data_IF_927615182203
#
_entry.id   IF_927615182203
#
_cell.length_a   1.000
_cell.length_b   1.000
_cell.length_c   1.000
_cell.angle_alpha   90.00
_cell.angle_beta   90.00
_cell.angle_gamma   90.00
#
_symmetry.space_group_name_H-M   'P 1'
#
loop_
_entity.id
_entity.type
_entity.pdbx_description
1 polymer ?
#
# COMPACT_ATOMS: atom_id res chain seq x y z
N UNK A 1 13.50 3.42 -26.08
CA UNK A 1 14.27 3.92 -24.61
C UNK A 1 13.31 4.93 -24.06
N UNK A 2 12.29 5.17 -23.61
CA UNK A 2 11.86 5.81 -23.13
C UNK A 2 12.84 6.05 -22.22
N UNK A 3 13.11 7.47 -21.90
CA UNK A 3 14.47 7.43 -20.50
C UNK A 3 13.17 7.98 -19.70
N UNK A 4 12.61 7.38 -18.35
CA UNK A 4 11.34 8.32 -17.34
C UNK A 4 12.50 9.74 -17.45
N UNK A 5 11.84 10.99 -17.65
CA UNK A 5 11.91 12.03 -18.06
C UNK A 5 12.48 12.29 -15.97
N UNK A 6 13.38 13.03 -15.51
CA UNK A 6 13.40 13.51 -13.97
C UNK A 6 12.03 14.10 -13.45
N UNK A 7 12.20 13.95 -11.94
CA UNK A 7 10.56 14.36 -11.60
C UNK A 7 11.05 16.19 -11.33
N UNK A 8 10.00 16.56 -12.20
CA UNK A 8 9.67 18.36 -11.48
C UNK A 8 9.77 18.52 -10.34
N UNK A 9 9.61 19.47 -9.74
CA UNK A 9 9.06 20.38 -8.63
C UNK A 9 8.24 19.17 -7.99
N UNK A 10 6.89 19.66 -8.62
CA UNK A 10 5.83 19.39 -7.99
C UNK A 10 5.67 17.64 -7.64
N UNK A 11 6.35 17.11 -8.58
CA UNK A 11 6.25 15.40 -8.65
C UNK A 11 6.88 15.26 -6.86
N UNK A 12 8.31 15.59 -7.20
CA UNK A 12 9.30 15.83 -6.18
C UNK A 12 8.24 16.02 -4.61
N UNK A 13 7.40 17.18 -4.67
CA UNK A 13 6.40 17.55 -3.61
C UNK A 13 5.34 16.04 -3.71
N UNK A 14 5.24 15.96 -4.67
CA UNK A 14 3.85 14.67 -4.26
C UNK A 14 4.34 13.43 -3.82
N UNK A 15 5.58 13.08 -4.13
CA UNK A 15 6.11 11.78 -3.51
C UNK A 15 6.50 12.53 -1.97
N UNK A 16 7.40 13.32 -2.15
CA UNK A 16 7.18 13.71 -0.43
C UNK A 16 6.28 13.44 0.25
N UNK A 17 5.22 13.83 0.18
CA UNK A 17 3.75 13.83 0.68
C UNK A 17 3.36 12.47 0.95
N UNK A 18 3.20 11.40 -0.04
CA UNK A 18 3.19 10.19 -0.09
C UNK A 18 3.57 9.54 0.92
N UNK A 19 5.08 9.43 1.03
CA UNK A 19 6.05 8.42 1.62
C UNK A 19 5.55 9.22 3.14
N UNK A 20 5.56 10.18 3.52
CA UNK A 20 5.08 11.13 4.82
C UNK A 20 3.86 10.59 4.89
N UNK A 21 2.98 10.29 4.71
CA UNK A 21 1.38 10.24 4.73
C UNK A 21 1.90 8.58 5.04
N UNK A 22 2.58 7.65 4.52
CA UNK A 22 2.78 6.33 4.83
C UNK A 22 3.65 5.91 5.68
N UNK A 23 4.47 6.25 5.64
CA UNK A 23 5.57 6.30 7.16
C UNK A 23 5.12 6.23 8.24
N UNK A 24 5.12 4.98 9.03
CA UNK A 24 4.34 5.06 10.41
C UNK A 24 3.18 4.71 10.54
N UNK A 25 2.72 5.16 9.25
CA UNK A 25 1.39 4.76 9.05
C UNK A 25 0.52 3.09 9.61
N UNK A 26 -0.56 3.45 10.25
CA UNK A 26 -1.44 1.83 10.06
C UNK A 26 -2.81 1.88 9.12
N UNK A 27 -2.79 0.94 7.74
CA UNK A 27 -4.07 1.07 7.65
C UNK A 27 -5.05 0.19 8.28
N UNK A 28 -6.64 1.07 9.13
CA UNK A 28 -7.09 0.52 9.27
C UNK A 28 -8.52 0.76 8.20
N UNK A 29 -9.33 -0.70 8.16
CA UNK A 29 -10.26 -0.80 7.48
C UNK A 29 -10.98 -2.04 7.69
N UNK A 30 -11.42 -2.19 6.26
CA UNK A 30 -12.10 -3.26 6.10
C UNK A 30 -12.28 -3.70 4.40
N UNK A 31 -12.54 -5.11 4.03
CA UNK A 31 -12.41 -5.69 3.32
C UNK A 31 -13.78 -6.47 2.98
N UNK A 32 -14.34 -6.64 1.29
CA UNK A 32 -15.51 -7.36 1.41
C UNK A 32 -15.00 -8.53 0.27
N UNK A 33 -15.74 -9.93 -0.12
CA UNK A 33 -15.22 -10.69 -0.64
C UNK A 33 -16.70 -10.79 -1.94
N UNK A 34 -16.31 -10.20 -3.47
CA UNK A 34 -17.32 -10.53 -4.27
C UNK A 34 -18.10 -11.86 -4.56
N UNK A 35 -19.40 -11.93 -4.75
CA UNK A 35 -19.79 -12.82 -4.96
C UNK A 35 -20.31 -13.44 -3.86
N UNK A 36 -20.23 -12.85 -2.37
CA UNK A 36 -20.67 -13.52 -1.27
C UNK A 36 -21.40 -11.97 -0.60
N UNK A 37 -22.41 -12.98 -0.01
CA UNK A 37 -23.43 -11.57 1.04
C UNK A 37 -22.85 -11.53 2.58
N UNK A 38 -21.60 -11.12 2.68
CA UNK A 38 -21.34 -10.87 4.07
C UNK A 38 -20.97 -9.58 4.74
N UNK A 39 -21.38 -9.19 5.91
CA UNK A 39 -20.75 -8.10 6.01
C UNK A 39 -19.24 -8.12 5.92
N UNK A 40 -18.91 -6.66 5.42
CA UNK A 40 -17.08 -6.15 5.55
C UNK A 40 -16.18 -6.87 7.00
N UNK A 41 -15.56 -7.67 6.81
CA UNK A 41 -14.35 -7.79 7.69
C UNK A 41 -13.06 -7.08 7.79
N UNK A 42 -12.88 -6.80 8.97
CA UNK A 42 -11.79 -6.31 9.46
C UNK A 42 -10.59 -6.25 9.15
N UNK A 43 -9.53 -5.25 8.29
CA UNK A 43 -7.93 -5.32 7.84
C UNK A 43 -7.41 -4.35 9.29
N UNK A 44 -5.88 -4.70 9.53
CA UNK A 44 -5.09 -4.11 9.53
C UNK A 44 -3.76 -3.72 8.99
N UNK A 45 -2.81 -3.05 8.18
CA UNK A 45 -1.82 -3.04 7.88
C UNK A 45 -0.74 -2.06 8.72
N UNK A 46 0.26 -2.34 9.60
CA UNK A 46 1.15 -1.45 9.65
C UNK A 46 2.12 -1.09 8.72
N UNK A 47 2.95 -0.05 8.12
CA UNK A 47 3.48 0.68 7.30
C UNK A 47 4.89 1.28 7.90
N UNK A 48 6.12 0.34 7.93
CA UNK A 48 7.08 1.07 8.67
C UNK A 48 7.65 2.56 8.30
N UNK A 49 7.66 2.26 6.86
CA UNK A 49 8.01 2.73 6.16
C UNK A 49 7.89 2.91 4.87
N UNK A 50 8.17 3.95 3.74
CA UNK A 50 7.69 4.22 2.24
C UNK A 50 8.72 5.15 1.75
N UNK A 51 9.49 4.31 0.65
CA UNK A 51 10.51 5.30 0.36
C UNK A 51 10.58 4.93 -1.49
N UNK A 52 11.26 5.85 -2.13
CA UNK A 52 10.56 5.78 -3.86
C UNK A 52 12.32 4.96 -4.12
N UNK A 53 12.18 4.06 -5.05
CA UNK A 53 13.51 3.68 -5.45
C UNK A 53 14.15 4.35 -6.81
N UNK A 54 14.97 4.09 -7.15
CA UNK A 54 15.96 4.97 -7.92
C UNK A 54 15.02 4.43 -9.57
N UNK A 55 14.94 3.27 -9.64
CA UNK A 55 14.09 2.88 -11.12
C UNK A 55 12.70 2.93 -10.85
N UNK A 56 12.17 3.78 -12.06
CA UNK A 56 10.82 4.63 -12.68
C UNK A 56 9.69 4.19 -11.35
N UNK A 57 8.54 3.59 -11.52
CA UNK A 57 7.90 3.73 -10.36
C UNK A 57 7.58 3.18 -9.14
N UNK A 58 8.43 2.69 -9.31
CA UNK A 58 9.06 1.20 -7.88
C UNK A 58 8.68 2.54 -6.90
N UNK A 59 8.58 1.73 -5.43
CA UNK A 59 8.27 2.07 -4.33
C UNK A 59 8.67 1.02 -3.50
N UNK A 60 9.77 0.88 -2.13
CA UNK A 60 9.77 -0.21 -1.54
C UNK A 60 9.35 0.52 -0.31
N UNK A 61 8.46 -0.46 0.50
CA UNK A 61 7.28 -0.42 1.32
C UNK A 61 7.50 -1.84 2.42
N UNK A 62 8.14 -1.37 3.42
CA UNK A 62 8.41 -2.43 4.41
C UNK A 62 7.06 -2.05 5.43
N UNK A 63 6.71 -3.42 5.55
CA UNK A 63 5.43 -3.63 6.01
C UNK A 63 4.88 -4.53 6.94
N UNK A 64 4.36 -4.47 8.27
CA UNK A 64 4.54 -5.52 8.89
C UNK A 64 3.10 -6.21 8.63
N UNK A 65 3.49 -7.90 8.45
CA UNK A 65 2.31 -8.79 8.28
C UNK A 65 2.16 -9.36 9.62
N UNK A 66 0.95 -9.17 10.26
CA UNK A 66 0.60 -10.85 10.98
C UNK A 66 -0.42 -11.38 10.43
N UNK A 67 -0.07 -12.69 10.54
CA UNK A 67 -0.66 -13.85 9.96
C UNK A 67 -0.31 -15.37 10.85
N UNK A 68 -1.15 -15.61 11.32
CA UNK A 68 -1.01 -16.21 12.55
C UNK A 68 0.12 -16.72 13.71
N UNK A 69 0.85 -16.83 13.78
CA UNK A 69 1.96 -16.85 14.50
C UNK A 69 3.04 -16.00 14.53
N UNK A 70 3.52 -15.76 13.04
CA UNK A 70 4.44 -14.99 12.36
C UNK A 70 4.09 -13.49 12.51
N UNK A 71 4.53 -12.67 12.82
CA UNK A 71 4.99 -11.55 13.17
C UNK A 71 5.92 -10.65 12.13
N UNK A 72 6.14 -10.74 11.33
CA UNK A 72 7.56 -9.94 10.38
C UNK A 72 7.20 -8.73 9.67
N UNK A 73 8.03 -7.95 9.44
CA UNK A 73 8.54 -7.09 8.76
C UNK A 73 8.77 -7.17 7.72
N UNK A 74 8.19 -6.91 6.36
CA UNK A 74 8.21 -7.94 4.90
C UNK A 74 8.64 -6.37 3.78
N UNK A 75 9.59 -6.31 3.42
CA UNK A 75 10.03 -5.55 2.22
C UNK A 75 9.35 -5.88 0.81
N UNK A 76 8.55 -5.09 0.45
CA UNK A 76 7.35 -5.39 -0.85
C UNK A 76 8.15 -3.96 -1.81
N UNK A 77 8.77 -4.07 -2.63
CA UNK A 77 8.33 -3.34 -3.89
C UNK A 77 7.65 -3.42 -4.60
N UNK A 78 6.84 -2.24 -4.80
CA UNK A 78 5.50 -1.68 -5.43
C UNK A 78 5.34 -0.72 -6.03
N UNK A 79 4.95 -1.02 -7.27
CA UNK A 79 4.36 0.25 -8.39
C UNK A 79 3.41 1.52 -7.49
N UNK A 80 4.07 2.48 -7.37
CA UNK A 80 2.89 3.60 -7.42
C UNK A 80 2.54 4.74 -8.56
N UNK A 81 1.53 4.18 -8.92
CA UNK A 81 1.23 5.31 -10.47
C UNK A 81 0.30 6.00 -9.72
N UNK A 82 -0.04 7.57 -11.02
CA UNK A 82 -0.10 8.34 -10.55
C UNK A 82 -1.79 9.00 -11.83
N UNK A 83 -2.58 8.80 -10.60
CA UNK A 83 -3.30 9.66 -11.43
C UNK A 83 -3.59 11.66 -11.28
N UNK A 84 -3.25 12.07 -12.10
CA UNK A 84 -2.89 13.36 -11.83
C UNK A 84 -2.03 13.34 -10.43
N UNK A 85 -2.56 13.88 -9.39
CA UNK A 85 -1.92 14.18 -7.98
C UNK A 85 -2.26 13.22 -7.03
N UNK A 86 -2.97 11.76 -7.18
CA UNK A 86 -3.50 10.85 -6.53
C UNK A 86 -2.57 9.79 -6.48
N UNK A 87 -2.20 9.07 -5.58
CA UNK A 87 -1.66 8.19 -5.67
C UNK A 87 -2.08 6.78 -5.45
N UNK A 88 -2.00 5.81 -6.60
CA UNK A 88 -2.88 4.86 -6.74
C UNK A 88 -1.31 3.47 -6.18
N UNK A 89 -1.66 2.65 -5.48
CA UNK A 89 -0.52 1.49 -5.03
C UNK A 89 -0.82 0.71 -6.23
N UNK A 90 -0.06 -0.18 -6.90
CA UNK A 90 -0.27 -0.82 -7.81
C UNK A 90 0.15 -2.75 -7.97
N UNK A 91 0.01 -3.71 -7.33
CA UNK A 91 -0.10 -5.25 -7.02
C UNK A 91 -0.24 -5.65 -8.53
N UNK A 92 0.78 -6.20 -9.38
CA UNK A 92 -0.27 -7.19 -10.55
C UNK A 92 0.75 -8.20 -10.46
N UNK A 93 -0.11 -9.13 -10.14
CA UNK A 93 0.28 -10.38 -10.12
C UNK A 93 1.59 -11.51 -9.11
N UNK A 94 1.61 -10.60 -7.76
CA UNK A 94 2.92 -10.41 -7.10
C UNK A 94 2.83 -11.35 -6.10
N UNK A 95 3.89 -12.43 -6.56
CA UNK A 95 3.88 -13.57 -5.31
C UNK A 95 4.55 -13.36 -4.34
N UNK A 96 3.86 -13.26 -2.98
CA UNK A 96 4.54 -13.14 -2.10
C UNK A 96 5.15 -14.12 -0.96
N UNK A 97 6.44 -14.67 -0.59
CA UNK A 97 6.37 -15.37 -0.07
C UNK A 97 6.00 -16.34 1.20
N UNK A 98 5.25 -17.35 1.21
CA UNK A 98 4.31 -17.87 2.46
C UNK A 98 3.33 -17.25 2.40
N UNK A 99 2.72 -16.03 1.69
CA UNK A 99 1.19 -15.79 1.87
C UNK A 99 0.69 -15.96 -0.02
N UNK A 100 1.49 -16.21 -0.55
CA UNK A 100 0.91 -16.45 -2.35
C UNK A 100 0.46 -14.92 -3.23
N UNK A 101 -0.02 -15.35 -4.37
CA UNK A 101 0.18 -14.40 -4.88
C UNK A 101 -1.47 -13.17 -4.89
N UNK A 102 -0.69 -12.26 -5.40
CA UNK A 102 -1.53 -11.15 -5.12
C UNK A 102 -1.62 -9.49 -6.11
N UNK A 103 -2.94 -9.26 -6.16
CA UNK A 103 -3.22 -8.01 -7.28
C UNK A 103 -3.90 -6.96 -6.76
N UNK A 104 -3.53 -6.15 -6.76
CA UNK A 104 -4.16 -4.71 -5.91
C UNK A 104 -3.97 -3.73 -6.46
N UNK A 105 -4.97 -2.64 -6.55
CA UNK A 105 -4.91 -1.17 -6.84
C UNK A 105 -5.82 -0.48 -5.90
N UNK A 106 -4.87 0.40 -4.67
CA UNK A 106 -5.28 1.21 -3.82
C UNK A 106 -5.30 2.33 -4.39
N UNK A 107 -5.95 3.21 -4.35
CA UNK A 107 -6.44 4.44 -4.28
C UNK A 107 -6.02 5.63 -2.80
N UNK A 108 -4.77 6.16 -2.84
CA UNK A 108 -4.31 7.02 -1.17
C UNK A 108 -5.21 8.35 -1.66
N UNK A 109 -6.02 8.72 -0.84
CA UNK A 109 -6.66 9.99 -0.65
C UNK A 109 -6.77 10.84 0.73
N UNK A 110 -5.85 11.36 1.05
CA UNK A 110 -5.13 12.42 2.72
C UNK A 110 -5.40 11.30 3.02
N UNK A 111 -6.28 10.66 4.49
CA UNK A 111 -6.29 9.94 5.68
C UNK A 111 -7.22 8.79 5.25
N UNK A 112 -7.92 8.72 4.10
CA UNK A 112 -8.70 7.12 3.30
C UNK A 112 -7.72 6.67 2.26
N UNK A 113 -7.81 5.42 2.08
CA UNK A 113 -8.07 4.67 1.24
C UNK A 113 -8.86 3.70 0.91
N UNK A 114 -9.16 3.30 -0.40
CA UNK A 114 -9.38 2.38 -1.19
C UNK A 114 -9.52 1.41 -1.90
N UNK A 115 -9.61 0.50 -2.50
CA UNK A 115 -9.11 -0.38 -3.91
C UNK A 115 -9.77 -1.57 -3.89
N UNK A 116 -9.55 -2.67 -4.77
CA UNK A 116 -9.80 -3.79 -5.09
C UNK A 116 -8.34 -4.64 -4.57
N UNK A 117 -8.66 -5.67 -4.68
CA UNK A 117 -7.75 -6.94 -4.27
C UNK A 117 -8.43 -7.92 -4.92
N UNK A 118 -7.53 -9.03 -5.32
CA UNK A 118 -6.93 -9.83 -5.86
C UNK A 118 -6.18 -11.17 -5.43
N UNK A 119 -6.61 -12.81 -4.80
CA UNK A 119 -5.78 -13.51 -4.20
C UNK A 119 -6.28 -15.61 -4.79
N UNK A 120 -5.65 -15.39 -5.61
CA UNK A 120 -5.87 -16.14 -6.78
C UNK A 120 -7.15 -16.31 -7.56
N UNK A 121 -8.35 -17.30 -6.97
CA UNK A 121 -9.83 -17.00 -7.89
C UNK A 121 -10.75 -15.86 -6.81
N UNK A 122 -10.08 -15.63 -5.96
CA UNK A 122 -10.99 -14.47 -4.60
C UNK A 122 -10.85 -13.23 -4.68
N UNK A 123 -12.14 -12.27 -4.91
CA UNK A 123 -11.64 -11.11 -5.14
C UNK A 123 -12.61 -10.32 -4.05
N UNK A 124 -12.13 -8.92 -4.22
CA UNK A 124 -12.90 -8.10 -3.42
C UNK A 124 -12.17 -6.48 -3.31
N UNK A 125 -12.96 -5.72 -2.40
CA UNK A 125 -12.47 -4.30 -2.49
C UNK A 125 -12.21 -4.28 -0.73
N UNK A 126 -11.13 -3.14 -0.95
CA UNK A 126 -11.04 -2.78 0.75
C UNK A 126 -11.10 -1.33 0.92
N UNK A 127 -11.25 -0.89 1.62
CA UNK A 127 -11.00 0.23 2.14
C UNK A 127 -11.25 1.09 4.15
N UNK A 128 -10.87 1.85 4.00
CA UNK A 128 -10.68 2.71 5.33
C UNK A 128 -9.96 3.81 5.66
N UNK A 129 -9.14 3.96 6.79
CA UNK A 129 -8.19 5.01 7.28
C UNK A 129 -6.76 4.91 7.50
N UNK A 130 -6.21 6.19 7.17
CA UNK A 130 -4.89 6.36 7.22
C UNK A 130 -4.61 6.78 8.96
N UNK A 131 -3.98 5.76 9.87
CA UNK A 131 -3.78 6.02 10.97
C UNK A 131 -2.06 6.28 11.28
N UNK A 132 -1.80 7.62 11.48
CA UNK A 132 -0.91 7.25 12.20
C UNK A 132 -0.52 6.65 13.46
N UNK A 133 0.41 5.84 13.34
CA UNK A 133 1.13 5.61 14.52
C UNK A 133 1.90 6.62 15.41
N UNK A 134 1.16 7.08 16.46
CA UNK A 134 1.94 7.45 17.27
C UNK A 134 3.44 7.02 17.35
N UNK A 135 4.57 7.38 16.93
CA UNK A 135 5.85 6.75 17.19
C UNK A 135 5.80 7.29 18.87
N UNK A 136 6.02 5.92 19.58
CA UNK A 136 6.85 5.90 20.68
C UNK A 136 8.21 6.90 20.44
N UNK A 137 7.85 8.09 20.71
CA UNK A 137 9.39 8.96 20.51
C UNK A 137 10.56 8.21 20.61
N UNK A 138 11.74 8.56 19.88
CA UNK A 138 12.87 8.38 19.81
C UNK A 138 12.74 8.38 21.59
N UNK A 139 14.14 7.37 21.80
CA UNK A 139 14.65 7.45 23.44
C UNK A 139 16.46 7.59 22.67
#
# INVERSE_FOLDING_TARGET
MVSAAEPNAEQKALFAKFSETLTGATLVGKFTVVGRDMSPKEERYEIRSVHKLEEGDLWLFNARVKYGENDAVIPMPLEVKWAGKTPVITLEDVAIPGLGTFSAHVVIDGDKYAGTWTHGEVSGHLFGLIEKTKSAAAE
#
